data_IF_343214122085
#
_entry.id   IF_343214122085
#
_cell.length_a   1.000
_cell.length_b   1.000
_cell.length_c   1.000
_cell.angle_alpha   90.00
_cell.angle_beta   90.00
_cell.angle_gamma   90.00
#
_symmetry.space_group_name_H-M   'P 1'
#
loop_
_entity.id
_entity.type
_entity.pdbx_description
1 polymer ?
#
# COMPACT_ATOMS: atom_id res chain seq x y z
N UNK A 1 29.08 46.05 -15.34
CA UNK A 1 29.09 44.84 -14.29
C UNK A 1 27.75 44.59 -14.24
N UNK A 2 27.54 42.98 -14.55
CA UNK A 2 26.15 42.49 -14.85
C UNK A 2 25.63 41.50 -13.54
N UNK A 3 24.71 42.47 -12.67
CA UNK A 3 23.90 41.43 -11.51
C UNK A 3 23.33 40.71 -12.01
N UNK A 4 23.66 39.43 -11.82
CA UNK A 4 23.40 37.97 -11.86
C UNK A 4 22.27 37.99 -10.77
N UNK A 5 20.58 37.76 -10.95
CA UNK A 5 19.79 37.85 -9.94
C UNK A 5 19.44 36.23 -10.22
N UNK A 6 20.41 35.80 -8.42
CA UNK A 6 19.97 34.39 -8.43
C UNK A 6 18.63 34.26 -7.93
N UNK A 7 17.41 33.98 -8.58
CA UNK A 7 16.08 33.62 -8.37
C UNK A 7 16.16 32.06 -7.88
N UNK A 8 16.26 32.03 -6.67
CA UNK A 8 16.20 30.97 -5.55
C UNK A 8 14.55 30.62 -5.82
N UNK A 9 14.38 29.61 -6.95
CA UNK A 9 13.38 28.71 -6.55
C UNK A 9 13.09 28.07 -5.65
N UNK A 10 12.76 28.43 -4.40
CA UNK A 10 11.65 27.77 -3.24
C UNK A 10 10.95 26.68 -4.11
N UNK A 11 11.53 25.22 -3.88
CA UNK A 11 10.61 24.01 -4.39
C UNK A 11 9.62 24.36 -3.46
N UNK A 12 8.21 24.59 -3.90
CA UNK A 12 7.22 24.79 -3.42
C UNK A 12 6.37 23.05 -2.71
N UNK A 13 6.80 22.63 -1.45
CA UNK A 13 6.40 21.69 -1.18
C UNK A 13 5.18 21.28 -1.89
N UNK A 14 4.76 19.97 -2.13
CA UNK A 14 3.39 19.53 -1.97
C UNK A 14 2.84 18.82 -0.57
N UNK A 15 1.36 19.82 -0.37
CA UNK A 15 1.29 19.30 0.92
C UNK A 15 0.43 18.19 1.26
N UNK A 16 0.92 17.17 2.50
CA UNK A 16 0.70 15.83 2.12
C UNK A 16 -0.40 15.68 3.18
N UNK A 17 -1.75 15.26 3.21
CA UNK A 17 -2.53 15.14 4.03
C UNK A 17 -2.92 13.10 4.44
N UNK A 18 -2.38 13.16 6.02
CA UNK A 18 -2.77 12.05 6.11
C UNK A 18 -4.42 11.72 6.76
N UNK A 19 -4.90 10.46 6.34
CA UNK A 19 -6.18 10.36 7.02
C UNK A 19 -6.66 8.99 7.39
N UNK A 20 -6.64 8.71 8.86
CA UNK A 20 -6.94 7.20 9.26
C UNK A 20 -8.71 7.33 8.83
N UNK A 21 -8.93 6.03 8.67
CA UNK A 21 -10.59 5.62 8.36
C UNK A 21 -10.29 4.45 9.04
N UNK A 22 -9.96 3.81 9.99
CA UNK A 22 -10.10 2.71 10.70
C UNK A 22 -10.44 1.71 10.39
N UNK A 23 -11.62 0.38 10.60
CA UNK A 23 -12.25 -0.82 9.94
C UNK A 23 -13.67 -0.18 8.81
N UNK A 24 -12.50 -0.08 7.84
CA UNK A 24 -14.06 -0.22 6.41
C UNK A 24 -14.67 -1.13 5.58
N UNK A 25 -15.63 -0.65 4.66
CA UNK A 25 -15.78 -1.78 3.81
C UNK A 25 -14.67 -1.20 2.44
N UNK A 26 -14.43 -2.23 1.67
CA UNK A 26 -13.22 -2.05 0.22
C UNK A 26 -14.54 -0.82 -0.27
N UNK A 27 -15.39 -1.12 -0.83
CA UNK A 27 -15.93 -0.51 -1.68
C UNK A 27 -16.37 1.10 -1.18
N UNK A 28 -16.77 1.07 -0.12
CA UNK A 28 -16.85 2.75 0.31
C UNK A 28 -15.43 3.59 0.21
N UNK A 29 -14.40 2.61 0.36
CA UNK A 29 -13.28 3.25 0.00
C UNK A 29 -12.81 3.54 -1.23
N UNK A 30 -13.08 2.69 -1.90
CA UNK A 30 -12.67 2.52 -3.46
C UNK A 30 -13.13 4.15 -3.73
N UNK A 31 -14.87 4.16 -3.83
CA UNK A 31 -15.39 5.11 -4.51
C UNK A 31 -14.92 6.22 -3.91
N UNK A 32 -15.22 6.77 -2.49
CA UNK A 32 -14.54 7.83 -1.70
C UNK A 32 -12.55 8.02 -2.29
N UNK A 33 -11.88 7.33 -2.70
CA UNK A 33 -10.39 7.52 -3.67
C UNK A 33 -10.99 7.70 -4.97
N UNK A 34 -11.85 7.24 -5.87
CA UNK A 34 -12.48 7.75 -6.82
C UNK A 34 -12.95 9.19 -7.17
N UNK A 35 -14.19 10.10 -5.90
CA UNK A 35 -14.08 10.81 -6.15
C UNK A 35 -13.12 11.98 -5.48
N UNK A 36 -12.27 11.48 -4.72
CA UNK A 36 -10.98 12.75 -4.50
C UNK A 36 -9.98 12.79 -5.44
N UNK A 37 -9.94 11.68 -6.47
CA UNK A 37 -8.99 11.91 -7.86
C UNK A 37 -9.73 12.49 -8.86
N UNK A 38 -11.35 12.60 -8.82
CA UNK A 38 -12.17 13.23 -9.81
C UNK A 38 -12.05 14.55 -9.23
N UNK A 39 -11.78 15.28 -8.25
CA UNK A 39 -11.80 16.42 -7.84
C UNK A 39 -10.21 17.14 -8.65
N UNK A 40 -9.20 16.45 -8.30
CA UNK A 40 -8.02 16.51 -8.77
C UNK A 40 -6.90 17.25 -7.55
N UNK A 41 -6.95 16.89 -6.63
CA UNK A 41 -6.73 17.68 -5.32
C UNK A 41 -4.97 17.96 -5.86
N UNK A 42 -4.67 19.41 -5.39
CA UNK A 42 -3.83 20.01 -5.29
C UNK A 42 -1.96 18.95 -4.52
N UNK A 43 -2.54 18.62 -3.78
CA UNK A 43 -1.76 17.86 -2.13
C UNK A 43 -1.68 16.32 -2.74
N UNK A 44 -1.14 15.63 -2.18
CA UNK A 44 -0.46 14.34 -1.75
C UNK A 44 -2.04 13.79 -0.82
N UNK A 45 -2.44 12.51 -0.56
CA UNK A 45 -3.22 11.95 0.71
C UNK A 45 -2.90 10.35 1.05
N UNK A 46 -2.14 9.85 2.36
CA UNK A 46 -2.32 8.90 2.24
C UNK A 46 -3.47 8.49 3.40
N UNK A 47 -4.08 6.99 2.91
CA UNK A 47 -4.75 6.76 4.05
C UNK A 47 -4.46 5.55 4.89
N UNK A 48 -4.79 5.61 5.99
CA UNK A 48 -4.47 4.30 6.77
C UNK A 48 -5.55 3.65 7.14
N UNK A 49 -5.57 2.47 7.38
CA UNK A 49 -6.96 1.36 7.33
C UNK A 49 -6.87 -0.01 7.55
N UNK A 50 -8.12 -0.22 8.02
CA UNK A 50 -8.54 -1.93 8.11
C UNK A 50 -9.69 -1.52 7.30
N UNK A 51 -9.82 -3.38 6.35
CA UNK A 51 -10.87 -3.52 5.65
C UNK A 51 -11.59 -5.04 6.37
N UNK A 52 -13.31 -5.09 6.50
CA UNK A 52 -13.84 -5.72 6.96
C UNK A 52 -12.97 -6.65 5.69
N UNK A 53 -13.46 -8.20 6.49
CA UNK A 53 -12.91 -9.65 5.32
C UNK A 53 -13.51 -9.14 4.30
N UNK A 54 -12.62 -9.27 3.14
CA UNK A 54 -12.96 -9.37 1.61
C UNK A 54 -11.38 -10.27 0.66
N UNK A 55 -11.84 -10.66 -0.13
CA UNK A 55 -11.19 -10.48 -1.22
C UNK A 55 -11.05 -10.04 -2.25
N UNK A 56 -9.91 -9.06 -3.43
CA UNK A 56 -9.52 -8.20 -3.83
C UNK A 56 -9.17 -9.05 -5.15
N UNK A 57 -9.00 -9.05 -6.65
CA UNK A 57 -9.05 -9.48 -7.48
C UNK A 57 -8.77 -9.00 -8.46
N UNK A 58 -7.08 -8.54 -8.52
CA UNK A 58 -6.22 -7.56 -9.38
C UNK A 58 -5.98 -7.88 -10.78
N UNK A 59 -6.02 -7.27 -11.61
CA UNK A 59 -6.15 -6.87 -13.43
C UNK A 59 -4.96 -8.27 -13.68
N UNK A 60 -3.65 -8.53 -13.26
CA UNK A 60 -3.24 -9.58 -13.36
C UNK A 60 -3.66 -10.71 -12.54
N UNK A 61 -4.37 -11.02 -12.44
CA UNK A 61 -5.49 -12.52 -12.34
C UNK A 61 -5.73 -13.04 -13.24
N UNK A 62 -5.50 -14.24 -13.93
CA UNK A 62 -5.97 -15.47 -15.24
C UNK A 62 -6.74 -16.15 -14.75
N UNK A 63 -6.80 -16.72 -13.28
CA UNK A 63 -7.58 -17.89 -13.22
C UNK A 63 -8.94 -17.45 -12.91
N UNK A 64 -9.97 -17.92 -12.59
CA UNK A 64 -11.69 -18.12 -12.73
C UNK A 64 -11.23 -18.70 -11.26
N UNK A 65 -11.52 -17.52 -10.32
CA UNK A 65 -12.30 -17.88 -8.95
C UNK A 65 -13.45 -18.13 -9.00
N UNK A 66 -13.84 -19.38 -9.13
CA UNK A 66 -15.13 -19.75 -8.67
C UNK A 66 -15.36 -19.26 -7.09
N UNK A 67 -16.21 -18.21 -7.04
CA UNK A 67 -16.86 -18.33 -5.37
C UNK A 67 -17.70 -19.15 -5.19
N UNK A 68 -17.10 -20.21 -4.72
CA UNK A 68 -17.77 -21.43 -3.89
C UNK A 68 -17.96 -21.21 -2.46
N UNK A 69 -17.27 -20.22 -1.64
CA UNK A 69 -16.99 -19.57 -0.48
C UNK A 69 -18.05 -17.97 -1.17
N UNK A 70 -19.34 -17.88 -0.03
CA UNK A 70 -20.24 -16.84 -0.40
C UNK A 70 -19.36 -15.99 0.89
N UNK A 71 -19.04 -16.47 1.71
CA UNK A 71 -18.05 -15.35 2.00
C UNK A 71 -16.88 -15.37 3.08
N UNK A 72 -15.53 -14.68 3.10
CA UNK A 72 -16.06 -13.27 2.63
C UNK A 72 -16.25 -13.33 0.91
N UNK A 73 -16.95 -11.81 1.10
CA UNK A 73 -16.90 -11.72 -0.89
C UNK A 73 -15.78 -11.27 -1.61
N UNK A 74 -15.75 -11.70 -2.54
CA UNK A 74 -15.31 -11.71 -3.80
C UNK A 74 -15.07 -10.46 -4.78
N UNK A 75 -14.19 -9.64 -4.70
CA UNK A 75 -14.44 -8.01 -5.84
C UNK A 75 -13.72 -7.76 -6.64
N UNK A 76 -14.09 -7.79 -8.19
CA UNK A 76 -12.65 -7.34 -9.08
C UNK A 76 -12.63 -6.16 -8.45
N UNK A 77 -11.26 -5.72 -8.95
CA UNK A 77 -10.22 -4.36 -8.56
C UNK A 77 -9.90 -4.46 -10.18
N UNK A 78 -9.43 -3.07 -10.09
CA UNK A 78 -8.87 -2.67 -11.15
C UNK A 78 -7.31 -2.29 -10.89
N UNK A 79 -6.78 -2.57 -9.45
CA UNK A 79 -5.49 -2.64 -9.05
C UNK A 79 -4.25 -3.63 -9.37
N UNK A 80 -3.22 -3.52 -9.37
CA UNK A 80 -1.77 -4.04 -10.19
C UNK A 80 -2.27 -5.38 -9.00
N UNK A 81 -1.56 -6.54 -9.89
CA UNK A 81 -1.53 -7.69 -9.17
C UNK A 81 -2.63 -9.10 -9.28
N UNK A 82 -2.47 -9.83 -8.31
CA UNK A 82 -3.50 -11.33 -8.50
C UNK A 82 -4.55 -10.53 -7.73
N UNK A 83 -4.65 -12.15 -6.83
CA UNK A 83 -6.14 -12.22 -5.72
C UNK A 83 -5.01 -11.86 -4.39
N UNK A 84 -5.51 -10.91 -3.41
CA UNK A 84 -5.21 -11.05 -2.27
C UNK A 84 -6.62 -10.80 -1.13
N UNK A 85 -5.99 -10.85 -0.02
CA UNK A 85 -7.00 -10.84 1.06
C UNK A 85 -6.96 -9.67 2.06
N UNK A 86 -8.32 -9.25 2.45
CA UNK A 86 -7.67 -8.07 3.59
C UNK A 86 -8.63 -8.35 4.50
N UNK A 87 -8.59 -8.12 5.79
CA UNK A 87 -9.26 -8.62 6.94
C UNK A 87 -8.72 -7.52 8.32
N UNK A 88 -9.74 -7.13 9.61
CA UNK A 88 -9.06 -7.29 10.53
C UNK A 88 -7.84 -7.69 10.70
N UNK A 89 -6.75 -6.13 11.44
CA UNK A 89 -5.16 -6.76 11.97
C UNK A 89 -4.50 -6.89 10.76
N UNK A 90 -5.13 -6.35 9.30
CA UNK A 90 -4.49 -5.86 8.46
C UNK A 90 -4.28 -4.54 7.81
N UNK A 91 -2.76 -3.82 8.18
CA UNK A 91 -2.71 -2.46 8.14
C UNK A 91 -2.57 -2.25 6.65
N UNK A 92 -3.60 -1.57 5.95
CA UNK A 92 -3.63 -0.97 4.84
C UNK A 92 -3.45 0.35 4.45
N UNK A 93 -2.54 0.99 3.41
CA UNK A 93 -2.10 2.42 3.17
C UNK A 93 -2.83 2.79 2.03
N UNK A 94 -3.27 3.44 1.21
CA UNK A 94 -3.52 3.71 0.33
C UNK A 94 -2.94 4.84 -0.02
N UNK A 95 -2.09 4.99 -1.26
CA UNK A 95 -1.81 6.57 -2.09
C UNK A 95 -2.46 6.83 -3.12
N UNK A 96 -3.24 8.35 -2.49
CA UNK A 96 -3.83 9.22 -3.60
C UNK A 96 -2.50 10.51 -3.66
N UNK A 97 -1.76 10.04 -4.94
CA UNK A 97 -0.48 10.80 -5.33
C UNK A 97 -1.13 11.92 -6.50
N UNK A 98 0.13 12.95 -6.50
CA UNK A 98 -0.19 13.78 -8.09
C UNK A 98 0.84 13.03 -8.31
N UNK A 99 0.80 12.59 -9.30
CA UNK A 99 2.33 11.86 -10.07
C UNK A 99 2.94 13.03 -11.19
N UNK A 100 2.01 14.36 -10.94
CA UNK A 100 3.00 15.44 -11.47
C UNK A 100 4.13 16.24 -10.59
N UNK A 101 3.31 16.19 -9.58
CA UNK A 101 4.31 16.58 -7.89
C UNK A 101 4.85 15.68 -7.29
N UNK A 102 5.80 14.55 -7.73
CA UNK A 102 6.39 13.63 -6.96
C UNK A 102 7.85 13.96 -7.13
N UNK A 103 8.81 13.55 -5.77
CA UNK A 103 9.82 14.52 -6.18
C UNK A 103 10.92 13.15 -6.61
N UNK A 104 10.38 12.66 -7.44
CA UNK A 104 11.01 11.07 -8.22
C UNK A 104 10.07 10.36 -9.25
N UNK A 105 10.68 9.77 -10.40
CA UNK A 105 9.83 9.64 -11.42
C UNK A 105 8.62 8.14 -11.08
N UNK A 106 7.23 8.68 -11.81
CA UNK A 106 6.12 7.56 -11.42
C UNK A 106 6.58 6.03 -11.37
N UNK A 107 7.18 5.79 -12.11
CA UNK A 107 7.61 3.96 -12.37
C UNK A 107 7.94 3.85 -11.20
N UNK A 108 9.01 4.61 -10.12
CA UNK A 108 9.17 4.19 -9.25
C UNK A 108 8.52 3.82 -7.66
N UNK A 109 7.28 4.80 -7.95
CA UNK A 109 6.18 4.75 -6.77
C UNK A 109 6.36 3.17 -5.97
N UNK A 110 6.05 2.38 -6.81
CA UNK A 110 6.12 0.73 -6.14
C UNK A 110 7.37 0.46 -5.19
N UNK A 111 8.15 0.57 -5.91
CA UNK A 111 9.90 0.12 -5.54
C UNK A 111 9.57 1.56 -4.33
N UNK A 112 9.61 2.33 -4.42
CA UNK A 112 9.94 3.41 -3.54
C UNK A 112 9.46 2.76 -2.24
N UNK A 113 8.08 2.87 -2.55
CA UNK A 113 7.09 2.42 -1.22
C UNK A 113 7.31 1.19 -0.46
N UNK A 114 7.89 0.42 -0.99
CA UNK A 114 8.16 -0.85 -0.71
C UNK A 114 9.48 -0.87 0.01
N UNK A 115 10.40 -0.27 -0.49
CA UNK A 115 11.70 0.53 0.25
C UNK A 115 11.36 1.20 1.53
N UNK A 116 10.72 2.20 1.61
CA UNK A 116 10.07 3.13 2.52
C UNK A 116 9.23 1.89 3.50
N UNK A 117 8.85 1.01 3.55
CA UNK A 117 7.95 0.34 4.59
C UNK A 117 9.32 -0.92 4.68
N UNK A 118 10.31 -0.89 4.39
CA UNK A 118 11.29 -2.32 4.41
C UNK A 118 11.91 -1.16 5.75
N UNK A 119 12.40 0.00 5.60
CA UNK A 119 13.56 0.61 6.59
C UNK A 119 12.78 0.67 7.98
N UNK A 120 11.04 0.98 7.68
CA UNK A 120 10.64 0.70 9.13
C UNK A 120 10.69 -0.21 9.13
N UNK A 121 10.16 -1.35 9.09
CA UNK A 121 10.54 -2.86 9.23
C UNK A 121 11.80 -3.16 9.92
N UNK A 122 13.36 -2.21 9.21
CA UNK A 122 14.43 -2.70 10.01
C UNK A 122 14.72 -2.11 10.92
N UNK A 123 13.70 -1.08 11.30
CA UNK A 123 14.17 -0.30 12.78
C UNK A 123 13.78 -1.18 13.62
N UNK A 124 12.99 -2.55 13.70
CA UNK A 124 12.46 -3.32 14.70
C UNK A 124 12.82 -4.31 14.18
N UNK A 125 14.55 -4.87 13.81
CA UNK A 125 15.45 -5.60 13.65
C UNK A 125 15.00 -6.70 12.68
N UNK A 126 14.03 -6.35 12.59
CA UNK A 126 13.70 -7.57 11.63
C UNK A 126 14.16 -7.85 10.32
N UNK A 127 14.70 -9.19 10.31
CA UNK A 127 15.16 -9.71 8.65
C UNK A 127 14.32 -10.23 7.89
N UNK A 128 14.17 -9.24 6.62
CA UNK A 128 13.38 -9.42 5.69
C UNK A 128 13.67 -9.40 4.42
N UNK A 129 13.41 -9.31 3.22
CA UNK A 129 13.47 -8.69 1.96
C UNK A 129 12.72 -8.56 1.19
N UNK A 130 12.93 -7.41 0.36
CA UNK A 130 11.98 -7.44 -0.84
C UNK A 130 12.14 -7.97 -2.80
N UNK A 131 10.57 -8.76 -2.53
CA UNK A 131 10.99 -9.42 -4.08
C UNK A 131 10.66 -8.56 -5.33
N UNK A 132 11.08 -8.61 -6.31
CA UNK A 132 10.77 -7.43 -7.35
C UNK A 132 10.37 -8.14 -8.58
N UNK A 133 10.21 -9.78 -8.41
CA UNK A 133 9.13 -10.64 -9.56
C UNK A 133 7.92 -10.79 -9.05
N UNK A 134 7.74 -10.82 -7.43
CA UNK A 134 6.77 -10.63 -7.01
C UNK A 134 6.51 -9.60 -5.46
N UNK A 135 6.19 -8.30 -6.56
CA UNK A 135 6.26 -6.77 -5.66
C UNK A 135 5.69 -7.44 -4.21
N UNK A 136 6.79 -6.86 -2.98
CA UNK A 136 6.40 -7.69 -1.44
C UNK A 136 7.40 -7.45 -0.58
N UNK A 137 7.20 -7.70 0.57
CA UNK A 137 7.77 -7.53 1.72
C UNK A 137 8.06 -9.64 2.13
N UNK A 138 9.06 -10.16 2.26
CA UNK A 138 9.07 -11.34 2.59
C UNK A 138 9.53 -12.04 3.85
N UNK A 139 9.13 -12.26 5.01
CA UNK A 139 10.40 -13.03 6.17
C UNK A 139 10.87 -14.53 5.21
N UNK A 140 11.59 -14.62 5.44
CA UNK A 140 12.19 -15.88 5.17
C UNK A 140 11.19 -16.40 3.22
N UNK A 141 10.46 -17.50 3.92
CA UNK A 141 9.81 -17.37 2.59
C UNK A 141 8.30 -17.42 2.34
N UNK A 142 7.90 -16.53 3.52
CA UNK A 142 6.34 -15.83 3.72
C UNK A 142 6.43 -14.43 3.09
N UNK A 143 5.18 -14.26 2.55
CA UNK A 143 5.28 -12.95 2.04
C UNK A 143 4.32 -12.04 3.47
N UNK A 144 4.50 -11.25 4.27
CA UNK A 144 4.13 -10.28 5.18
C UNK A 144 3.52 -8.67 4.70
N UNK A 145 4.31 -8.08 3.69
CA UNK A 145 3.38 -7.05 3.01
C UNK A 145 3.01 -7.47 1.49
N UNK A 146 2.08 -6.85 0.96
CA UNK A 146 1.53 -6.90 -0.45
C UNK A 146 1.35 -5.49 -1.03
N UNK A 147 1.97 -5.24 -1.98
CA UNK A 147 1.39 -3.83 -2.78
C UNK A 147 1.19 -3.64 -4.46
N UNK A 148 -0.07 -3.26 -4.53
CA UNK A 148 -0.67 -3.35 -5.97
C UNK A 148 -1.16 -2.00 -6.04
N UNK A 149 -0.82 -0.90 -6.80
CA UNK A 149 -0.90 0.56 -7.20
C UNK A 149 -2.06 0.46 -8.53
N UNK A 150 -2.43 1.84 -9.14
CA UNK A 150 -2.86 2.27 -10.88
C UNK A 150 -2.73 3.63 -10.21
N UNK A 151 -2.79 3.87 -11.95
CA UNK A 151 -2.64 5.29 -12.43
C UNK A 151 -4.16 5.82 -12.55
N UNK A 152 -4.71 6.46 -12.52
CA UNK A 152 -5.99 7.68 -13.02
C UNK A 152 -5.84 9.09 -13.07
N UNK A 153 -6.02 9.69 -14.24
CA UNK A 153 -5.87 11.05 -14.07
C UNK A 153 -4.68 11.62 -13.88
N UNK A 154 -3.85 10.93 -14.00
CA UNK A 154 -2.12 11.25 -13.16
C UNK A 154 -2.61 11.08 -11.73
N UNK A 155 -3.25 10.53 -10.87
CA UNK A 155 -2.94 10.21 -9.20
C UNK A 155 -3.05 8.93 -9.08
N UNK A 156 -2.22 8.44 -8.70
CA UNK A 156 -2.30 6.82 -7.84
C UNK A 156 -3.18 6.67 -6.63
N UNK A 157 -3.73 5.43 -6.80
CA UNK A 157 -4.67 4.95 -5.66
C UNK A 157 -4.04 3.23 -5.65
N UNK A 158 -5.71 2.72 -4.68
CA UNK A 158 -4.78 1.52 -3.72
C UNK A 158 -3.31 1.92 -3.22
N UNK A 159 -2.31 0.38 -3.17
CA UNK A 159 -1.65 0.50 -2.17
C UNK A 159 -0.47 -0.32 -1.29
N UNK A 160 -0.20 -0.04 -0.63
CA UNK A 160 0.14 -1.62 0.43
C UNK A 160 -0.36 -2.06 1.41
N UNK A 161 -0.45 -3.26 1.87
CA UNK A 161 -1.12 -4.15 2.89
C UNK A 161 0.10 -4.60 3.68
N UNK A 162 0.00 -4.47 5.24
CA UNK A 162 0.87 -5.29 5.79
C UNK A 162 0.55 -6.27 7.13
N UNK A 163 0.62 -7.88 6.99
CA UNK A 163 -0.08 -8.36 8.01
C UNK A 163 0.32 -7.85 9.36
N UNK A 164 0.10 -7.43 10.18
CA UNK A 164 0.32 -7.66 11.32
C UNK A 164 -0.17 -8.63 12.36
N UNK A 165 -1.72 -8.92 12.59
CA UNK A 165 -2.38 -9.22 13.07
C UNK A 165 -3.31 -10.73 12.10
N UNK A 166 -3.60 -10.48 11.13
CA UNK A 166 -4.21 -10.99 9.97
C UNK A 166 -4.93 -12.11 10.28
N UNK A 167 -5.99 -12.74 9.75
CA UNK A 167 -6.45 -13.66 9.81
C UNK A 167 -5.44 -14.55 8.44
N UNK A 168 -4.57 -15.42 8.74
CA UNK A 168 -3.57 -16.06 7.69
C UNK A 168 -4.66 -17.43 7.35
N UNK A 169 -5.52 -18.01 8.16
CA UNK A 169 -6.39 -19.49 7.89
C UNK A 169 -6.85 -19.26 6.40
N UNK A 170 -7.91 -18.17 6.42
CA UNK A 170 -8.70 -17.49 5.46
C UNK A 170 -7.79 -16.84 4.61
N UNK A 171 -6.81 -16.49 4.64
CA UNK A 171 -5.71 -15.56 3.39
C UNK A 171 -5.00 -17.08 2.62
N UNK A 172 -4.82 -17.67 2.82
CA UNK A 172 -4.13 -18.87 2.93
C UNK A 172 -4.96 -19.84 2.07
N UNK A 173 -6.29 -19.82 2.40
CA UNK A 173 -7.36 -20.62 1.62
C UNK A 173 -7.44 -20.45 0.02
N UNK A 174 -7.18 -18.93 -0.40
CA UNK A 174 -6.66 -19.13 -1.61
C UNK A 174 -5.17 -19.30 -1.97
N UNK A 175 -5.19 -19.71 -2.87
CA UNK A 175 -3.41 -19.61 -3.35
C UNK A 175 -3.00 -18.26 -3.69
N UNK A 176 -2.48 -17.32 -3.26
CA UNK A 176 -2.67 -16.28 -3.25
C UNK A 176 -1.78 -15.96 -4.70
N UNK A 177 -1.53 -15.66 -5.76
CA UNK A 177 -0.69 -15.30 -6.74
C UNK A 177 -0.50 -16.44 -7.83
N UNK A 178 -0.86 -17.67 -7.95
CA UNK A 178 -0.29 -18.52 -8.35
C UNK A 178 0.89 -18.98 -8.10
N UNK A 179 1.42 -19.29 -6.91
CA UNK A 179 3.00 -19.20 -6.12
C UNK A 179 2.76 -20.13 -4.78
N UNK A 180 3.53 -20.78 -4.38
CA UNK A 180 2.95 -21.66 -3.57
C UNK A 180 3.27 -20.93 -2.01
N UNK A 181 3.57 -19.36 -1.75
CA UNK A 181 3.99 -18.66 -1.21
C UNK A 181 2.88 -18.35 -0.55
N UNK A 182 2.90 -19.04 1.28
CA UNK A 182 2.09 -18.40 2.41
C UNK A 182 2.63 -16.83 3.20
N UNK A 183 1.76 -16.76 2.97
CA UNK A 183 1.22 -15.35 4.30
C UNK A 183 1.53 -15.62 5.65
N UNK A 184 2.21 -14.39 6.15
CA UNK A 184 2.95 -14.66 7.41
C UNK A 184 2.27 -12.82 7.97
N UNK A 185 2.18 -12.94 9.75
CA UNK A 185 2.15 -11.76 10.23
C UNK A 185 3.17 -10.57 11.38
N UNK A 186 3.20 -9.74 11.35
CA UNK A 186 4.31 -9.34 11.45
C UNK A 186 4.63 -10.08 13.40
N UNK A 187 3.31 -10.35 13.77
CA UNK A 187 3.24 -10.46 15.45
C UNK A 187 4.16 -11.88 15.58
N UNK A 188 4.41 -12.72 14.58
CA UNK A 188 4.67 -14.22 14.24
C UNK A 188 6.63 -13.59 14.63
N UNK A 189 6.95 -12.77 14.47
CA UNK A 189 8.12 -12.72 14.59
C UNK A 189 8.56 -11.25 15.63
N UNK A 190 8.06 -10.10 16.18
CA UNK A 190 8.12 -9.48 16.82
C UNK A 190 7.24 -9.33 17.36
N UNK A 191 7.66 -8.50 19.37
CA UNK A 191 6.82 -7.53 19.64
C UNK A 191 6.50 -6.54 18.99
N UNK A 192 5.20 -5.97 18.35
CA UNK A 192 5.14 -5.12 17.90
C UNK A 192 3.80 -3.79 18.87
N UNK A 193 3.75 -2.79 18.92
CA UNK A 193 2.96 -2.12 19.02
C UNK A 193 2.27 -1.58 17.77
N UNK A 194 0.76 -1.60 17.38
CA UNK A 194 0.92 -1.32 15.81
C UNK A 194 0.49 0.18 15.65
N UNK A 195 0.33 1.16 16.39
CA UNK A 195 -0.12 2.45 16.61
C UNK A 195 1.32 3.14 16.49
N UNK A 196 2.66 2.43 17.16
CA UNK A 196 3.72 3.08 17.01
C UNK A 196 4.60 2.97 15.27
N UNK A 197 4.34 1.46 15.28
CA UNK A 197 4.78 0.98 13.83
C UNK A 197 3.99 2.09 12.83
N UNK A 198 2.56 1.88 12.81
CA UNK A 198 1.96 2.92 11.81
C UNK A 198 2.16 4.39 11.46
N UNK A 199 2.39 4.87 12.69
CA UNK A 199 2.85 6.24 12.94
C UNK A 199 4.19 6.23 12.20
N UNK A 200 5.51 5.11 12.35
CA UNK A 200 6.81 5.01 11.75
C UNK A 200 6.91 4.97 10.32
N UNK A 201 5.58 4.17 9.73
CA UNK A 201 5.42 3.99 8.40
C UNK A 201 4.60 5.55 7.90
N UNK A 202 4.13 6.19 8.29
CA UNK A 202 3.29 7.46 8.25
C UNK A 202 4.71 8.55 7.77
N UNK A 203 5.75 8.41 8.84
CA UNK A 203 6.58 9.67 9.11
C UNK A 203 7.88 9.36 8.00
N UNK A 204 7.24 7.92 7.63
CA UNK A 204 8.68 7.16 6.16
C UNK A 204 7.86 7.80 4.86
N UNK A 205 6.98 7.61 4.93
CA UNK A 205 6.48 7.57 3.64
C UNK A 205 6.30 9.18 3.08
N UNK A 206 6.20 10.13 4.47
CA UNK A 206 5.75 11.35 4.36
C UNK A 206 7.34 12.28 3.76
N UNK A 207 8.55 11.26 4.37
CA UNK A 207 10.15 12.09 4.02
C UNK A 207 10.14 11.46 2.66
N UNK A 208 9.85 10.32 2.30
CA UNK A 208 9.47 9.60 0.67
C UNK A 208 9.29 10.71 0.20
N UNK A 209 8.30 11.26 0.02
CA UNK A 209 7.72 12.16 -0.50
C UNK A 209 7.90 13.49 -0.73
N UNK A 210 9.24 13.91 0.43
CA UNK A 210 9.54 14.58 0.39
C UNK A 210 11.31 15.63 0.06
N UNK A 211 11.83 14.47 0.30
CA UNK A 211 12.80 14.23 -0.89
C UNK A 211 13.14 14.15 -1.73
#
# INVERSE_FOLDING_TARGET
MASYVICQFRKIMTEIRFKELGLIEYTETYDAMMQLIESQPSFHSIWSLEHYPVFTIGISEKEIIEDKLKTPPFIKTDRGGKTTFHAPGQQVFYFILNMKKLPFPPTELTKKSLETASSALASYDLKHNINARDPGIFIEKQKVASIGMRIKKNYSYHGLSINVETDLDTFNSIKPCGLNVQACNLKDYIDINVDNFKKDLLNNFQRMLTK
#
